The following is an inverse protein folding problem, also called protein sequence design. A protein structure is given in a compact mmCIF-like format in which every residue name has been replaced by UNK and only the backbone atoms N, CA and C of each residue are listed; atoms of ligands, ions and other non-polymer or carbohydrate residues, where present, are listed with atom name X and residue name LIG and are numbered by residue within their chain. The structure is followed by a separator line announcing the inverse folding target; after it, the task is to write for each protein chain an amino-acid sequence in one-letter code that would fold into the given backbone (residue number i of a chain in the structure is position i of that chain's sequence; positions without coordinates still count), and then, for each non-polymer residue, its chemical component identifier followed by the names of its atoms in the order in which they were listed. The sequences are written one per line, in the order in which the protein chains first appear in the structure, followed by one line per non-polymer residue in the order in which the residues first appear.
data_IF_932454350049
#
_entry.id   IF_932454350049
#
_cell.length_a   1.000
_cell.length_b   1.000
_cell.length_c   1.000
_cell.angle_alpha   90.00
_cell.angle_beta   90.00
_cell.angle_gamma   90.00
#
_symmetry.space_group_name_H-M   'P 1'
#
loop_
_entity.id
_entity.type
_entity.pdbx_description
1 polymer ?
#
# COMPACT_ATOMS: atom_id res chain seq x y z
N UNK A 1 -15.09 -6.08 -8.33
CA UNK A 1 -15.49 -5.15 -7.33
C UNK A 1 -14.70 -6.32 -5.98
N UNK A 2 -14.15 -5.02 -5.37
CA UNK A 2 -13.61 -5.97 -3.99
C UNK A 2 -14.22 -6.38 -3.11
N UNK A 3 -13.90 -6.99 -2.22
CA UNK A 3 -14.77 -7.23 -1.32
C UNK A 3 -14.10 -7.35 0.23
N UNK A 4 -14.80 -6.50 1.15
CA UNK A 4 -13.88 -6.04 2.04
C UNK A 4 -13.17 -7.36 3.10
N UNK A 5 -14.61 -8.37 3.52
CA UNK A 5 -14.08 -9.50 4.13
C UNK A 5 -12.80 -10.48 3.60
N UNK A 6 -12.76 -10.10 1.90
CA UNK A 6 -11.32 -10.60 1.84
C UNK A 6 -10.41 -10.12 1.50
N UNK A 7 -10.49 -8.57 1.89
CA UNK A 7 -9.56 -7.80 1.79
C UNK A 7 -8.73 -8.13 3.01
N UNK A 8 -9.39 -8.14 4.57
CA UNK A 8 -8.88 -8.56 5.56
C UNK A 8 -8.12 -9.82 5.44
N UNK A 9 -8.45 -10.56 4.75
CA UNK A 9 -7.79 -11.89 4.59
C UNK A 9 -5.86 -11.60 4.18
N UNK A 10 -6.53 -10.99 2.86
CA UNK A 10 -5.14 -10.71 1.84
C UNK A 10 -4.29 -9.62 2.59
N UNK A 11 -4.86 -8.81 3.76
CA UNK A 11 -4.18 -7.54 4.39
C UNK A 11 -3.36 -8.59 5.20
N UNK A 12 -3.69 -9.57 5.51
CA UNK A 12 -2.39 -10.51 6.85
C UNK A 12 -1.25 -10.23 6.29
N UNK A 13 -1.02 -10.46 4.89
CA UNK A 13 0.34 -10.80 4.14
C UNK A 13 1.04 -8.96 4.51
N UNK A 14 0.37 -8.19 4.57
CA UNK A 14 1.20 -6.85 4.97
C UNK A 14 0.88 -6.19 6.10
N UNK A 15 0.17 -7.00 7.00
CA UNK A 15 -0.16 -6.55 8.47
C UNK A 15 1.15 -6.38 9.40
N UNK A 16 2.65 -7.73 8.49
CA UNK A 16 3.50 -7.89 9.29
C UNK A 16 4.51 -6.04 9.19
N UNK A 17 4.35 -5.59 8.28
CA UNK A 17 5.64 -4.40 8.11
C UNK A 17 4.25 -3.25 7.82
N UNK A 18 2.65 -3.01 8.17
CA UNK A 18 2.02 -1.73 7.74
C UNK A 18 0.82 -1.90 8.73
N UNK A 19 0.36 -0.81 9.19
CA UNK A 19 -0.37 -0.26 10.13
C UNK A 19 -1.56 0.28 9.05
N UNK A 20 -2.66 -0.59 8.79
CA UNK A 20 -3.77 0.72 8.19
C UNK A 20 -5.11 1.43 9.33
N UNK A 21 -4.87 1.18 10.94
CA UNK A 21 -5.69 1.80 11.50
C UNK A 21 -5.26 3.40 12.05
N UNK A 22 -6.36 4.19 12.22
CA UNK A 22 -6.26 5.61 12.51
C UNK A 22 -5.30 5.51 13.27
N UNK A 23 -4.46 6.75 13.21
CA UNK A 23 -3.09 6.81 14.29
C UNK A 23 -2.15 5.63 14.27
N UNK A 24 -2.49 4.33 13.62
CA UNK A 24 -1.29 3.99 13.34
C UNK A 24 -0.15 4.20 13.13
N UNK A 25 1.46 3.38 14.10
CA UNK A 25 2.40 3.73 13.96
C UNK A 25 3.28 3.04 12.73
N UNK A 26 4.20 3.66 12.38
CA UNK A 26 4.70 3.12 11.01
C UNK A 26 6.05 2.06 11.65
N UNK A 27 5.91 1.08 11.35
CA UNK A 27 6.60 -0.19 11.41
C UNK A 27 8.04 -0.35 10.25
N UNK A 28 8.46 -2.12 9.69
CA UNK A 28 9.22 -1.89 8.71
C UNK A 28 9.08 -1.28 7.35
N UNK A 29 6.99 -1.00 7.44
CA UNK A 29 6.53 -0.13 5.95
C UNK A 29 5.97 1.22 6.91
N UNK A 30 5.18 1.91 6.46
CA UNK A 30 4.91 3.42 6.78
C UNK A 30 3.13 3.08 6.71
N UNK A 31 3.10 3.85 7.97
CA UNK A 31 1.32 3.42 8.07
C UNK A 31 0.80 4.01 7.12
N UNK A 32 -0.44 2.76 6.95
CA UNK A 32 -1.44 3.27 5.40
C UNK A 32 -2.52 3.93 5.44
N UNK A 33 -3.29 4.28 7.28
CA UNK A 33 -3.95 5.39 6.93
C UNK A 33 -4.24 6.13 6.45
N UNK A 34 -5.47 6.11 5.21
CA UNK A 34 -5.88 7.34 4.12
C UNK A 34 -4.25 7.19 3.23
N UNK A 35 -4.18 6.16 3.17
CA UNK A 35 -3.21 5.84 1.88
C UNK A 35 -4.12 5.72 0.59
N UNK A 36 -5.09 5.93 0.48
CA UNK A 36 -5.74 6.16 -1.06
C UNK A 36 -6.15 7.93 -1.25
N UNK A 37 -5.22 8.01 -2.38
CA UNK A 37 -5.37 9.56 -2.49
C UNK A 37 -4.26 10.35 -1.93
N UNK A 38 -3.81 9.93 -1.50
CA UNK A 38 -2.02 10.34 -0.41
C UNK A 38 -0.67 10.24 -1.44
N UNK A 39 -0.37 11.44 -1.39
CA UNK A 39 0.84 11.04 -2.18
C UNK A 39 2.39 10.40 -1.74
N UNK A 40 2.58 10.06 -2.65
CA UNK A 40 3.48 8.77 -2.36
C UNK A 40 4.19 9.55 -1.88
N UNK A 41 5.05 8.40 -0.70
CA UNK A 41 6.69 9.06 -0.12
C UNK A 41 6.38 10.27 0.72
N UNK A 42 5.02 10.27 1.14
CA UNK A 42 4.36 11.70 1.89
C UNK A 42 4.89 11.38 3.73
N UNK A 43 5.06 10.66 4.28
CA UNK A 43 4.81 10.72 5.47
C UNK A 43 6.08 11.06 5.73
N UNK A 44 6.55 11.92 6.66
CA UNK A 44 7.31 12.89 7.46
C UNK A 44 8.44 11.74 8.55
N UNK A 45 7.74 10.82 9.36
CA UNK A 45 8.67 10.43 10.11
C UNK A 45 8.77 8.90 9.68
N UNK A 46 8.89 8.32 8.42
CA UNK A 46 9.14 7.77 7.81
C UNK A 46 10.12 8.01 6.61
N UNK A 47 11.09 6.92 6.83
CA UNK A 47 12.31 6.79 5.75
C UNK A 47 11.61 5.84 4.69
N UNK A 48 11.94 6.68 3.37
CA UNK A 48 11.38 5.98 2.24
C UNK A 48 13.09 5.38 1.52
N UNK A 49 12.59 4.45 0.18
CA UNK A 49 13.50 4.57 -0.55
C UNK A 49 13.72 6.03 -1.40
N UNK A 50 14.72 6.29 -2.19
CA UNK A 50 15.24 7.12 -2.91
C UNK A 50 13.79 7.24 -3.95
N UNK A 51 14.08 5.76 -4.37
CA UNK A 51 12.66 5.35 -5.49
C UNK A 51 11.02 6.18 -4.90
N UNK A 52 10.98 5.78 -4.02
CA UNK A 52 9.44 6.45 -3.28
C UNK A 52 9.37 7.75 -3.28
N UNK A 53 10.42 8.37 -2.28
CA UNK A 53 10.55 9.58 -1.89
C UNK A 53 10.62 10.93 -3.26
N UNK A 54 10.95 10.03 -4.73
CA UNK A 54 10.99 10.77 -5.44
C UNK A 54 9.85 10.98 -6.20
N UNK A 55 9.18 10.21 -5.84
CA UNK A 55 7.88 9.33 -7.42
C UNK A 55 7.01 10.19 -6.80
N UNK A 56 6.83 11.26 -7.76
CA UNK A 56 5.91 12.08 -8.09
C UNK A 56 4.12 11.82 -8.76
N UNK A 57 3.62 10.99 -8.09
CA UNK A 57 2.66 10.76 -8.31
C UNK A 57 1.57 10.73 -6.49
N UNK A 58 0.18 10.72 -6.82
CA UNK A 58 -0.50 10.04 -5.83
C UNK A 58 -0.91 8.78 -5.58
N UNK A 59 -1.16 7.95 -4.86
CA UNK A 59 -2.13 6.72 -4.44
C UNK A 59 -3.28 6.77 -4.90
N UNK A 60 -3.01 7.03 -6.45
CA UNK A 60 -4.82 6.32 -6.74
C UNK A 60 -5.36 4.98 -6.65
N UNK A 61 -6.74 4.58 -7.07
CA UNK A 61 -6.86 3.01 -7.15
C UNK A 61 -5.55 2.27 -8.24
N UNK A 62 -5.75 2.75 -9.71
CA UNK A 62 -4.86 2.70 -10.57
C UNK A 62 -2.97 2.74 -10.08
N UNK A 63 -3.01 3.39 -9.40
CA UNK A 63 -1.39 3.39 -8.79
C UNK A 63 -1.40 2.55 -7.69
N UNK A 64 -1.88 2.13 -6.71
CA UNK A 64 -2.00 1.03 -6.29
C UNK A 64 -2.39 -0.18 -6.39
N UNK A 65 -3.33 -0.17 -7.33
CA UNK A 65 -3.16 -1.52 -8.46
C UNK A 65 -2.12 -2.02 -9.24
N UNK A 66 -1.40 -1.31 -10.24
CA UNK A 66 -0.33 -1.29 -10.46
C UNK A 66 1.06 -1.81 -9.74
N UNK A 67 1.06 -1.61 -8.75
CA UNK A 67 2.17 -1.16 -7.82
C UNK A 67 2.20 -2.25 -6.93
N UNK A 68 0.79 -2.69 -6.69
CA UNK A 68 0.32 -4.05 -5.82
C UNK A 68 0.61 -5.50 -7.03
N UNK A 69 0.53 -5.10 -8.03
CA UNK A 69 1.18 -6.33 -8.75
C UNK A 69 2.68 -6.82 -8.44
N UNK A 70 3.26 -6.10 -8.45
CA UNK A 70 4.33 -6.38 -8.38
C UNK A 70 5.41 -5.13 -7.77
N UNK A 71 5.50 -4.89 -6.71
CA UNK A 71 5.76 -3.45 -6.31
C UNK A 71 7.18 -3.11 -6.76
N UNK A 72 8.69 -3.70 -6.82
CA UNK A 72 9.71 -3.67 -7.33
C UNK A 72 10.00 -3.34 -9.11
N UNK A 73 8.76 -3.85 -9.61
CA UNK A 73 8.59 -3.76 -11.46
C UNK A 73 7.78 -2.71 -11.13
N UNK A 74 6.68 -2.36 -10.94
CA UNK A 74 5.88 -0.84 -10.88
C UNK A 74 6.80 0.70 -10.20
N UNK A 75 7.78 0.48 -9.16
CA UNK A 75 8.46 1.62 -8.71
C UNK A 75 10.03 0.56 -8.55
N UNK A 76 11.00 0.53 -9.52
CA UNK A 76 12.06 0.17 -9.12
C UNK A 76 13.10 0.98 -8.42
N UNK A 77 13.69 0.56 -7.38
CA UNK A 77 14.27 0.77 -6.07
C UNK A 77 13.57 0.83 -4.59
N UNK A 78 12.27 0.70 -5.09
CA UNK A 78 11.60 0.47 -3.73
C UNK A 78 12.34 -0.75 -2.93
N UNK A 79 12.53 0.19 -1.37
CA UNK A 79 12.69 -0.96 -0.16
C UNK A 79 11.57 -2.19 -0.25
N UNK A 80 10.53 -2.31 -0.25
CA UNK A 80 9.45 -2.82 0.06
C UNK A 80 9.74 -4.40 -0.60
N UNK A 81 9.81 -5.80 0.20
CA UNK A 81 10.46 -6.68 -0.21
C UNK A 81 9.56 -7.40 -0.81
N UNK A 82 8.28 -6.73 -0.91
CA UNK A 82 6.58 -8.13 -1.35
C UNK A 82 6.82 -8.17 -2.78
N UNK A 83 6.70 -9.52 -3.01
CA UNK A 83 6.57 -10.47 -4.14
C UNK A 83 5.65 -9.64 -5.23
N UNK A 84 4.32 -9.47 -4.59
CA UNK A 84 3.07 -9.09 -5.27
C UNK A 84 1.66 -9.56 -4.90
N UNK A 85 0.72 -8.99 -5.43
CA UNK A 85 -0.40 -9.80 -5.33
C UNK A 85 -0.83 -9.91 -6.89
N UNK A 86 -1.08 -11.53 -7.35
CA UNK A 86 -0.94 -11.70 -8.73
C UNK A 86 -2.70 -11.54 -8.84
N UNK A 87 -3.32 -12.04 -7.95
CA UNK A 87 -5.21 -11.94 -8.54
C UNK A 87 -5.46 -10.79 -8.44
N UNK A 88 -6.10 -9.99 -9.35
CA UNK A 88 -7.44 -8.98 -9.53
C UNK A 88 -8.56 -8.92 -8.36
N UNK A 89 -8.56 -9.82 -7.76
CA UNK A 89 -9.84 -9.67 -6.82
C UNK A 89 -9.08 -9.34 -5.36
N UNK A 90 -8.00 -10.24 -5.26
CA UNK A 90 -7.02 -9.74 -4.05
C UNK A 90 -6.59 -8.42 -4.02
N UNK A 91 -6.11 -7.56 -4.73
CA UNK A 91 -5.62 -6.01 -5.05
C UNK A 91 -7.16 -5.46 -4.71
N UNK A 92 -8.36 -5.73 -5.56
CA UNK A 92 -9.41 -4.70 -5.55
C UNK A 92 -9.67 -5.06 -4.00
N UNK A 93 -9.57 -6.20 -3.71
CA UNK A 93 -9.78 -5.89 -1.90
C UNK A 93 -9.38 -5.58 -0.96
N UNK A 94 -7.85 -5.50 -0.77
CA UNK A 94 -7.39 -4.52 -0.20
C UNK A 94 -7.71 -3.17 -0.46
N UNK A 95 -7.29 -3.01 -1.24
CA UNK A 95 -7.43 -1.54 -1.76
C UNK A 95 -8.65 -1.11 -1.01
N UNK A 96 -9.93 -1.53 -1.21
CA UNK A 96 -11.34 -0.99 -0.86
C UNK A 96 -11.31 -1.34 0.93
N UNK A 97 -10.69 -2.09 1.04
CA UNK A 97 -9.84 -2.43 2.65
C UNK A 97 -9.90 -0.74 3.14
N UNK A 98 -8.62 -0.41 2.56
CA UNK A 98 -7.80 0.77 2.44
C UNK A 98 -9.10 1.99 2.56
N UNK A 99 -9.93 2.29 1.61
CA UNK A 99 -10.98 2.89 1.62
C UNK A 99 -11.43 3.20 2.84
N UNK A 100 -12.39 1.80 3.20
CA UNK A 100 -13.12 2.25 4.39
C UNK A 100 -12.78 2.85 5.82
N UNK A 101 -11.06 2.47 5.73
CA UNK A 101 -10.12 3.22 6.93
C UNK A 101 -9.76 4.04 7.18
N UNK A 102 -10.36 5.16 6.05
CA UNK A 102 -9.85 6.47 5.81
C UNK A 102 -10.88 7.20 6.99
#
# INVERSE_FOLDING_TARGET
MGDIAHGEKVFKKCAACHSIVKGGKNAIGPALYNVVGRKVGVIEDYKYSKALASYDKNWTFEELNGFLIKPAKWIKGTKMAYAGLRKEKDRASVIKLSLIHI
#
